data_IF_207454081220
#
_entry.id   IF_207454081220
#
_cell.length_a   1.000
_cell.length_b   1.000
_cell.length_c   1.000
_cell.angle_alpha   90.00
_cell.angle_beta   90.00
_cell.angle_gamma   90.00
#
_symmetry.space_group_name_H-M   'P 1'
#
loop_
_entity.id
_entity.type
_entity.pdbx_description
1 polymer ?
#
# COMPACT_ATOMS: atom_id res chain seq x y z
N UNK A 1 -3.95 -13.41 -24.32
CA UNK A 1 -4.88 -12.37 -23.71
C UNK A 1 -4.70 -12.62 -21.98
N UNK A 2 -4.48 -12.25 -21.07
CA UNK A 2 -4.43 -12.14 -19.78
C UNK A 2 -6.00 -12.08 -19.56
N UNK A 3 -6.31 -13.76 -18.57
CA UNK A 3 -6.96 -13.67 -17.99
C UNK A 3 -7.76 -12.53 -17.19
N UNK A 4 -9.05 -11.84 -17.52
CA UNK A 4 -9.47 -10.63 -16.60
C UNK A 4 -9.84 -11.28 -15.12
N UNK A 5 -9.20 -11.00 -14.75
CA UNK A 5 -9.57 -11.93 -13.71
C UNK A 5 -10.18 -11.45 -12.22
N UNK A 6 -10.36 -10.01 -12.77
CA UNK A 6 -10.66 -8.97 -11.49
C UNK A 6 -11.86 -8.45 -12.32
N UNK A 7 -12.19 -8.62 -13.41
CA UNK A 7 -13.66 -8.19 -13.87
C UNK A 7 -14.79 -7.96 -13.38
N UNK A 8 -15.51 -6.55 -12.92
CA UNK A 8 -16.30 -6.08 -12.20
C UNK A 8 -15.35 -6.07 -10.49
N UNK A 9 -15.00 -6.33 -10.32
CA UNK A 9 -13.96 -6.04 -8.93
C UNK A 9 -14.06 -4.26 -8.80
N UNK A 10 -13.94 -3.63 -7.70
CA UNK A 10 -13.73 -2.43 -7.37
C UNK A 10 -12.40 -2.20 -6.72
N UNK A 11 -11.61 -1.47 -7.10
CA UNK A 11 -10.38 -1.61 -6.14
C UNK A 11 -10.15 0.08 -5.71
N UNK A 12 -9.71 0.31 -4.55
CA UNK A 12 -8.93 1.92 -4.21
C UNK A 12 -7.43 1.66 -3.88
N UNK A 13 -6.33 2.22 -4.22
CA UNK A 13 -5.02 2.51 -3.98
C UNK A 13 -4.42 3.21 -3.75
N UNK A 14 -4.29 3.61 -2.13
CA UNK A 14 -3.83 4.86 -1.88
C UNK A 14 -2.27 5.01 -1.97
N UNK A 15 -1.84 6.24 -2.15
CA UNK A 15 -0.12 6.36 -2.86
C UNK A 15 -0.30 6.31 -3.83
N UNK A 16 -1.02 6.36 -4.67
CA UNK A 16 -0.96 5.45 -6.54
C UNK A 16 -0.10 6.80 -7.27
N UNK A 17 0.38 7.87 -6.53
CA UNK A 17 0.88 8.85 -7.63
C UNK A 17 2.41 8.48 -7.88
N UNK A 18 2.82 6.96 -7.56
CA UNK A 18 4.15 6.65 -7.45
C UNK A 18 4.72 5.63 -7.36
N UNK A 19 5.65 5.13 -7.66
CA UNK A 19 6.13 3.85 -7.03
C UNK A 19 5.38 2.57 -6.97
N UNK A 20 5.08 1.60 -5.95
CA UNK A 20 4.26 0.61 -5.71
C UNK A 20 2.81 0.73 -5.77
N UNK A 21 2.47 1.50 -5.32
CA UNK A 21 1.11 2.35 -5.58
C UNK A 21 0.40 2.07 -7.32
N UNK A 22 1.12 3.23 -8.23
CA UNK A 22 1.00 3.58 -9.38
C UNK A 22 1.42 2.07 -10.33
N UNK A 23 2.10 1.12 -9.70
CA UNK A 23 2.55 0.10 -10.45
C UNK A 23 1.51 -0.91 -9.99
N UNK A 24 0.96 -1.04 -8.92
CA UNK A 24 -0.54 -1.40 -8.41
C UNK A 24 -1.56 -1.41 -9.30
N UNK A 25 -1.87 -0.05 -9.29
CA UNK A 25 -3.16 0.42 -9.94
C UNK A 25 -3.25 -0.27 -11.62
N UNK A 26 -1.78 0.11 -12.25
CA UNK A 26 -2.23 -0.24 -13.58
C UNK A 26 -1.85 -1.95 -13.81
N UNK A 27 -1.38 -2.75 -12.52
CA UNK A 27 -1.13 -4.14 -12.70
C UNK A 27 -3.29 -4.49 -12.76
N UNK A 28 -3.75 -3.99 -11.41
CA UNK A 28 -5.03 -3.89 -11.05
C UNK A 28 -5.96 -3.98 -12.14
N UNK A 29 -5.93 -2.99 -12.83
CA UNK A 29 -6.51 -2.44 -14.35
C UNK A 29 -6.51 -2.93 -15.43
N UNK A 30 -5.21 -3.93 -15.60
CA UNK A 30 -4.52 -5.04 -16.96
C UNK A 30 -5.72 -6.30 -16.16
N UNK A 31 -5.69 -6.27 -15.05
CA UNK A 31 -6.60 -7.53 -14.81
C UNK A 31 -8.27 -7.48 -14.58
N UNK A 32 -8.67 -6.10 -15.41
CA UNK A 32 -10.01 -6.13 -15.09
C UNK A 32 -10.83 -5.31 -14.38
N UNK A 33 -9.78 -5.10 -12.80
CA UNK A 33 -10.31 -4.24 -11.84
C UNK A 33 -10.91 -2.58 -12.72
N UNK A 34 -12.07 -1.74 -11.88
CA UNK A 34 -12.36 -0.37 -12.09
C UNK A 34 -11.07 -0.14 -10.92
N UNK A 35 -10.58 0.94 -10.95
CA UNK A 35 -9.57 1.69 -10.30
C UNK A 35 -10.11 3.19 -9.67
N UNK A 36 -10.14 3.43 -8.25
CA UNK A 36 -10.08 4.76 -7.70
C UNK A 36 -8.08 5.01 -7.30
N UNK A 37 -7.90 5.90 -7.70
CA UNK A 37 -6.46 6.10 -7.38
C UNK A 37 -6.33 7.35 -6.45
N UNK A 38 -5.68 7.06 -5.08
CA UNK A 38 -5.95 8.56 -4.26
C UNK A 38 -4.33 8.82 -3.61
N UNK A 39 -3.96 9.82 -3.83
CA UNK A 39 -2.88 10.53 -3.70
C UNK A 39 -2.91 11.99 -3.38
N UNK A 40 -2.00 12.75 -2.70
CA UNK A 40 -1.43 14.11 -2.62
C UNK A 40 -1.52 14.97 -4.05
N UNK A 41 -0.51 14.33 -4.82
CA UNK A 41 -0.22 14.90 -6.08
C UNK A 41 -0.97 14.68 -7.23
N UNK A 42 -1.81 15.62 -7.47
CA UNK A 42 -2.93 15.40 -8.51
C UNK A 42 -2.49 15.55 -9.97
N UNK A 43 -1.44 16.01 -10.32
CA UNK A 43 -0.99 16.23 -11.46
C UNK A 43 -0.31 14.68 -11.82
N UNK A 44 0.49 14.10 -11.13
CA UNK A 44 0.81 12.75 -10.87
C UNK A 44 -0.50 11.27 -11.20
N UNK A 45 -1.90 11.59 -10.36
CA UNK A 45 -2.68 10.58 -11.09
C UNK A 45 -3.74 11.73 -11.97
N UNK A 46 -3.43 12.61 -12.39
CA UNK A 46 -4.09 12.61 -13.63
C UNK A 46 -3.58 12.29 -14.95
N UNK A 47 -1.97 12.31 -14.93
CA UNK A 47 -1.36 11.43 -15.35
C UNK A 47 -1.01 9.67 -15.29
N UNK A 48 -1.40 9.13 -14.47
CA UNK A 48 -1.83 8.01 -14.31
C UNK A 48 -3.35 7.74 -14.90
N UNK A 49 -3.94 8.17 -14.42
CA UNK A 49 -5.46 7.87 -15.28
C UNK A 49 -5.70 7.83 -16.36
N UNK A 50 -4.54 9.02 -17.25
CA UNK A 50 -4.45 8.64 -19.16
C UNK A 50 -4.05 7.43 -19.20
N UNK A 51 -2.96 6.88 -18.23
CA UNK A 51 -2.55 5.36 -18.70
C UNK A 51 -3.36 4.32 -18.03
N UNK A 52 -4.28 4.44 -17.23
CA UNK A 52 -5.46 3.58 -17.04
C UNK A 52 -6.18 3.33 -17.86
N UNK A 53 -6.89 4.32 -19.08
CA UNK A 53 -7.84 4.64 -20.07
C UNK A 53 -7.59 3.17 -20.78
N UNK A 54 -6.58 3.49 -21.72
CA UNK A 54 -6.12 1.94 -22.55
C UNK A 54 -6.55 0.99 -22.25
N UNK A 55 -6.32 0.15 -21.06
CA UNK A 55 -6.94 -0.78 -20.02
C UNK A 55 -7.88 -0.83 -20.42
N UNK A 56 -9.09 -0.01 -20.29
CA UNK A 56 -10.39 0.06 -20.19
C UNK A 56 -11.22 0.59 -18.81
N UNK A 57 -10.16 0.77 -18.32
CA UNK A 57 -10.55 1.44 -17.03
C UNK A 57 -11.36 2.82 -17.12
N UNK A 58 -11.97 3.59 -16.66
CA UNK A 58 -12.44 4.38 -16.28
C UNK A 58 -11.94 5.14 -14.50
N UNK A 59 -10.79 5.29 -14.69
CA UNK A 59 -10.54 5.50 -13.26
C UNK A 59 -11.10 6.81 -12.85
N UNK A 60 -11.64 6.32 -11.24
CA UNK A 60 -11.76 7.77 -10.41
C UNK A 60 -10.18 8.00 -9.60
N UNK A 61 -10.53 9.58 -9.92
CA UNK A 61 -9.07 10.27 -9.29
C UNK A 61 -9.52 11.05 -7.99
N UNK A 62 -8.86 10.89 -6.39
CA UNK A 62 -9.38 10.93 -5.43
C UNK A 62 -7.67 12.03 -4.75
N UNK A 63 -8.09 13.49 -5.10
CA UNK A 63 -6.97 14.31 -4.37
C UNK A 63 -6.92 13.86 -3.39
N UNK A 64 -6.37 13.63 -1.95
CA UNK A 64 -6.44 13.37 -0.72
C UNK A 64 -4.85 13.43 0.12
N UNK A 65 -4.77 14.03 0.86
CA UNK A 65 -3.79 13.83 2.00
C UNK A 65 -4.39 13.13 3.21
N UNK A 66 -4.06 12.22 3.20
CA UNK A 66 -4.20 10.97 4.25
C UNK A 66 -3.77 11.77 6.20
N UNK A 67 -3.07 12.61 5.96
CA UNK A 67 -2.88 13.54 6.83
C UNK A 67 -3.84 14.03 8.00
N UNK A 68 -4.92 14.48 7.00
CA UNK A 68 -6.01 14.87 7.61
C UNK A 68 -6.97 14.19 8.10
N UNK A 69 -7.64 14.38 8.88
CA UNK A 69 -8.58 13.34 9.79
C UNK A 69 -9.20 12.56 9.01
N UNK A 70 -10.22 13.19 7.90
CA UNK A 70 -11.52 12.35 7.05
C UNK A 70 -10.84 12.55 6.16
N UNK A 71 -9.61 12.30 5.23
CA UNK A 71 -9.23 12.21 3.83
C UNK A 71 -9.71 10.47 3.27
N UNK A 72 -9.33 9.50 4.62
CA UNK A 72 -9.30 8.23 4.58
C UNK A 72 -10.70 7.87 4.28
N UNK A 73 -11.64 8.59 5.37
CA UNK A 73 -12.99 8.26 4.96
C UNK A 73 -14.05 8.46 3.76
N UNK A 74 -13.64 9.87 3.37
CA UNK A 74 -14.04 10.20 2.36
C UNK A 74 -13.36 9.37 1.06
N UNK A 75 -12.21 9.26 0.66
CA UNK A 75 -11.67 8.76 -0.31
C UNK A 75 -12.56 7.54 -0.48
N UNK A 76 -12.64 6.33 0.46
CA UNK A 76 -13.36 5.32 0.45
C UNK A 76 -15.36 5.94 -0.08
N UNK A 77 -15.60 6.38 0.61
CA UNK A 77 -17.17 7.12 0.23
C UNK A 77 -17.25 7.01 -1.04
N UNK A 78 -16.55 8.08 -1.46
CA UNK A 78 -16.51 8.21 -2.93
C UNK A 78 -16.16 7.48 -4.03
N UNK A 79 -15.31 6.51 -3.22
CA UNK A 79 -15.22 5.51 -4.50
C UNK A 79 -16.83 4.47 -3.87
N UNK A 80 -17.43 4.39 -3.40
CA UNK A 80 -18.47 3.46 -3.02
C UNK A 80 -19.31 4.23 -3.34
N UNK A 81 -19.56 5.38 -3.58
CA UNK A 81 -20.54 6.36 -4.15
C UNK A 81 -20.53 6.18 -5.83
N UNK A 82 -19.03 6.20 -6.39
CA UNK A 82 -18.93 6.29 -7.61
C UNK A 82 -19.31 5.07 -8.62
N UNK A 83 -18.34 3.74 -7.72
CA UNK A 83 -18.62 2.52 -8.50
C UNK A 83 -19.68 1.34 -7.78
N UNK A 84 -20.57 2.22 -6.80
CA UNK A 84 -21.50 1.35 -6.19
C UNK A 84 -20.98 0.13 -4.58
N UNK A 85 -19.66 0.00 -4.63
CA UNK A 85 -18.88 -0.74 -3.56
C UNK A 85 -17.74 -0.65 -3.45
N UNK A 86 -16.79 -1.28 -2.68
CA UNK A 86 -15.53 -1.44 -2.73
C UNK A 86 -15.24 -3.02 -2.55
N UNK A 87 -14.37 -3.46 -3.24
CA UNK A 87 -14.15 -4.78 -3.37
C UNK A 87 -12.13 -5.31 -2.75
N UNK A 88 -11.69 -4.50 -3.42
CA UNK A 88 -10.48 -4.20 -2.85
C UNK A 88 -9.21 -2.98 -2.54
N UNK A 89 -9.15 -2.57 -0.96
CA UNK A 89 -8.26 -1.78 -0.85
C UNK A 89 -6.82 -2.34 -0.29
N UNK A 90 -6.50 -1.32 -1.35
CA UNK A 90 -4.55 -1.56 -1.46
C UNK A 90 -4.33 -0.25 -0.39
N UNK A 91 -4.29 -0.70 1.11
CA UNK A 91 -3.19 0.52 1.86
C UNK A 91 -1.67 0.29 1.45
N UNK A 92 -1.47 1.44 0.30
CA UNK A 92 0.20 1.91 0.22
C UNK A 92 0.59 2.50 0.76
N UNK A 93 0.09 4.36 1.19
CA UNK A 93 0.49 5.54 1.26
C UNK A 93 1.26 5.39 2.48
N UNK A 94 1.91 5.89 2.45
CA UNK A 94 3.43 5.77 3.44
C UNK A 94 4.52 6.92 2.95
N UNK A 95 5.43 6.94 4.21
CA UNK A 95 6.84 8.05 4.26
C UNK A 95 7.30 7.40 5.35
N UNK A 96 8.97 7.29 4.58
CA UNK A 96 10.19 7.20 5.50
C UNK A 96 11.11 7.79 5.54
N UNK A 97 11.35 8.11 7.16
CA UNK A 97 12.25 8.66 7.76
C UNK A 97 13.17 7.76 8.29
N UNK A 98 14.75 8.05 8.11
CA UNK A 98 15.38 7.20 8.45
C UNK A 98 16.18 8.19 9.58
N UNK A 99 16.68 7.91 10.77
CA UNK A 99 17.48 8.92 11.57
C UNK A 99 17.79 7.91 13.05
N UNK A 100 19.16 8.39 13.42
CA UNK A 100 19.70 7.98 14.83
C UNK A 100 18.86 8.40 15.69
N UNK A 101 18.06 7.51 17.23
CA UNK A 101 17.26 7.83 18.02
C UNK A 101 17.35 9.11 18.73
N UNK A 102 19.42 9.25 19.07
CA UNK A 102 19.41 11.10 19.72
C UNK A 102 19.29 11.99 18.78
N UNK A 103 19.00 11.74 17.58
CA UNK A 103 19.23 13.11 16.85
C UNK A 103 17.40 13.35 16.16
N UNK A 104 16.72 12.24 16.39
CA UNK A 104 15.26 12.41 15.89
C UNK A 104 14.51 13.77 16.07
N UNK A 105 13.78 13.74 15.22
CA UNK A 105 12.65 14.97 14.84
C UNK A 105 11.47 13.92 15.14
N UNK A 106 10.60 14.28 15.97
CA UNK A 106 9.65 13.58 16.74
C UNK A 106 8.58 14.28 15.72
N UNK A 107 8.66 15.33 15.07
CA UNK A 107 7.43 15.70 14.46
C UNK A 107 7.68 14.36 12.84
N UNK A 108 8.58 14.55 12.21
CA UNK A 108 8.77 13.42 11.36
C UNK A 108 8.22 11.93 11.80
N UNK A 109 8.86 11.52 13.07
CA UNK A 109 7.86 10.26 13.80
C UNK A 109 6.83 10.06 13.60
N UNK A 110 6.08 11.42 14.31
CA UNK A 110 4.20 11.29 14.42
C UNK A 110 3.61 11.22 12.74
N UNK A 111 5.05 12.13 12.02
CA UNK A 111 3.74 12.13 10.64
C UNK A 111 3.86 10.12 10.04
N UNK A 112 5.13 9.74 10.37
CA UNK A 112 5.12 8.42 10.00
C UNK A 112 3.78 7.45 10.90
N UNK A 113 3.88 7.85 11.75
CA UNK A 113 2.71 6.89 12.54
C UNK A 113 1.23 7.35 12.21
N UNK A 114 1.03 8.27 11.83
CA UNK A 114 -0.42 8.92 11.37
C UNK A 114 -0.23 9.09 9.98
N UNK A 115 0.79 8.85 8.90
CA UNK A 115 0.30 8.29 7.65
C UNK A 115 0.62 6.67 7.58
N UNK A 116 1.74 6.17 8.20
CA UNK A 116 2.04 4.69 7.86
C UNK A 116 0.97 3.66 8.39
N UNK A 117 0.20 4.68 9.88
CA UNK A 117 -0.25 3.33 10.84
C UNK A 117 -2.04 3.71 10.70
N UNK A 118 -2.32 5.34 11.43
CA UNK A 118 -3.37 5.39 11.49
C UNK A 118 -4.42 5.87 10.11
N UNK A 119 -3.61 6.63 8.87
CA UNK A 119 -4.52 6.63 8.03
C UNK A 119 -4.80 5.19 7.20
N UNK A 120 -4.35 4.21 7.45
CA UNK A 120 -4.19 2.74 7.00
C UNK A 120 -5.63 2.34 7.74
N UNK A 121 -5.71 2.32 8.78
CA UNK A 121 -6.48 2.03 9.78
C UNK A 121 -8.01 2.72 9.66
N UNK A 122 -7.81 4.28 9.71
CA UNK A 122 -8.79 4.81 9.22
C UNK A 122 -9.75 4.18 7.96
N UNK A 123 -8.76 3.90 6.80
CA UNK A 123 -9.29 3.25 5.81
C UNK A 123 -9.56 2.30 5.58
N UNK A 124 -9.05 1.21 6.64
CA UNK A 124 -9.77 0.05 6.46
C UNK A 124 -11.14 0.15 7.42
N UNK A 125 -11.34 1.05 7.97
CA UNK A 125 -12.06 0.73 9.57
C UNK A 125 -13.67 1.19 8.20
N UNK A 126 -13.05 2.28 7.46
CA UNK A 126 -14.33 2.77 6.29
C UNK A 126 -14.57 1.62 5.67
N UNK A 127 -13.95 0.85 5.27
CA UNK A 127 -14.25 -0.30 3.94
C UNK A 127 -15.00 -0.90 4.95
N UNK A 128 -14.79 -1.64 5.96
CA UNK A 128 -15.51 -3.11 6.44
C UNK A 128 -16.27 -2.59 6.49
N UNK A 129 -17.18 -1.77 6.74
CA UNK A 129 -19.07 -2.01 6.68
C UNK A 129 -19.68 -3.08 5.52
N UNK A 130 -19.32 -2.04 4.75
CA UNK A 130 -19.62 -2.30 2.83
C UNK A 130 -19.13 -3.81 3.06
N UNK A 131 -18.23 -4.44 3.09
CA UNK A 131 -17.03 -5.76 3.04
C UNK A 131 -17.81 -6.91 3.83
N UNK A 132 -18.15 -6.50 5.12
CA UNK A 132 -19.00 -7.19 5.78
C UNK A 132 -19.82 -7.57 5.60
N UNK A 133 -20.83 -6.49 5.03
CA UNK A 133 -22.27 -6.55 4.91
C UNK A 133 -22.36 -7.75 3.50
N UNK A 134 -21.52 -7.75 2.69
CA UNK A 134 -21.30 -8.83 1.35
C UNK A 134 -20.88 -9.62 1.84
N UNK A 135 -19.76 -10.24 2.68
CA UNK A 135 -19.06 -11.16 2.95
C UNK A 135 -18.08 -11.32 1.70
N UNK A 136 -17.80 -10.29 1.16
CA UNK A 136 -16.90 -10.28 0.26
C UNK A 136 -15.50 -9.08 0.24
N UNK A 137 -14.73 -9.19 0.35
CA UNK A 137 -13.82 -8.24 0.36
C UNK A 137 -12.07 -8.42 0.77
N UNK A 138 -10.83 -7.74 0.19
CA UNK A 138 -9.98 -7.97 0.46
C UNK A 138 -9.06 -6.79 0.43
N UNK A 139 -8.62 -6.48 1.59
CA UNK A 139 -7.67 -5.45 2.74
C UNK A 139 -6.45 -5.96 2.04
N UNK A 140 -5.56 -5.28 1.20
CA UNK A 140 -4.20 -5.36 1.10
C UNK A 140 -3.45 -4.56 1.86
N UNK A 141 -2.73 -4.60 2.96
CA UNK A 141 -1.81 -3.23 3.40
C UNK A 141 -0.03 -3.84 3.35
N UNK A 142 0.44 -2.69 2.81
CA UNK A 142 2.12 -2.37 2.47
C UNK A 142 2.97 -2.25 3.53
N UNK A 143 3.42 -3.36 4.33
CA UNK A 143 4.34 -3.14 5.20
C UNK A 143 5.54 -2.94 4.97
N UNK A 144 6.43 -3.80 4.94
CA UNK A 144 8.18 -4.01 5.01
C UNK A 144 8.55 -5.21 5.22
N UNK A 145 9.85 -5.89 5.03
CA UNK A 145 10.87 -6.00 5.93
C UNK A 145 10.91 -5.80 6.62
N UNK A 146 11.54 -4.15 7.22
CA UNK A 146 11.28 -3.65 8.54
C UNK A 146 10.27 -3.71 9.16
N UNK A 147 9.17 -4.71 9.11
CA UNK A 147 8.13 -4.88 9.82
C UNK A 147 8.20 -6.19 10.21
N UNK A 148 9.76 -7.10 9.92
CA UNK A 148 9.87 -7.91 10.36
C UNK A 148 11.84 -8.10 11.37
N UNK A 149 12.40 -6.93 11.04
CA UNK A 149 13.56 -6.70 11.42
C UNK A 149 13.76 -5.38 11.73
N UNK A 150 14.16 -5.05 12.64
CA UNK A 150 14.63 -3.68 12.82
C UNK A 150 15.89 -3.08 12.73
N UNK A 151 16.39 -2.62 12.30
CA UNK A 151 17.69 -2.09 11.73
C UNK A 151 18.30 -0.97 12.50
N UNK A 152 19.54 -0.39 13.04
CA UNK A 152 20.00 1.08 13.38
C UNK A 152 19.06 1.90 12.45
N UNK A 153 19.38 3.42 13.04
CA UNK A 153 18.59 4.47 12.62
C UNK A 153 17.01 4.14 11.52
N UNK A 154 16.51 2.99 12.12
CA UNK A 154 14.88 2.40 11.24
C UNK A 154 13.64 2.28 12.59
N UNK A 155 14.65 3.28 13.65
CA UNK A 155 13.30 2.72 14.86
C UNK A 155 11.72 3.17 14.68
N UNK A 156 11.65 4.15 14.31
CA UNK A 156 10.04 4.64 13.98
C UNK A 156 9.77 4.03 12.91
N UNK A 157 10.24 4.10 11.57
CA UNK A 157 9.76 3.33 10.52
C UNK A 157 9.74 2.12 10.77
N UNK A 158 10.68 1.13 11.21
CA UNK A 158 10.03 -0.09 11.49
C UNK A 158 8.97 0.07 12.64
N UNK A 159 8.82 0.14 13.86
CA UNK A 159 7.45 0.96 14.55
C UNK A 159 6.53 0.62 13.81
N UNK A 160 6.53 1.47 12.67
CA UNK A 160 5.49 1.55 11.87
C UNK A 160 4.75 0.45 11.58
N UNK A 161 5.94 -0.32 10.59
CA UNK A 161 5.60 -1.86 9.53
C UNK A 161 5.69 -2.62 11.03
N UNK A 162 6.31 -3.19 11.73
CA UNK A 162 5.57 -3.57 12.98
C UNK A 162 4.14 -3.59 13.45
N UNK A 163 3.87 -2.25 13.03
CA UNK A 163 2.70 -2.10 13.96
C UNK A 163 1.44 -2.72 12.93
N UNK A 164 1.71 -2.19 11.48
CA UNK A 164 0.98 -2.58 10.31
C UNK A 164 1.21 -4.52 10.62
N UNK A 165 1.57 -5.06 10.39
CA UNK A 165 1.36 -6.32 10.69
C UNK A 165 1.11 -6.63 11.83
N UNK A 166 1.24 -6.73 13.13
CA UNK A 166 0.62 -6.73 13.82
C UNK A 166 -1.05 -5.96 13.98
N UNK A 167 -1.40 -5.02 13.41
CA UNK A 167 -2.59 -4.97 13.26
C UNK A 167 -3.24 -5.54 12.06
N UNK A 168 -2.64 -5.92 11.26
CA UNK A 168 -3.38 -6.98 10.31
C UNK A 168 -4.04 -8.56 10.34
N UNK A 169 -3.02 -8.48 11.59
CA UNK A 169 -3.32 -10.47 12.15
C UNK A 169 -4.31 -9.97 12.95
N UNK A 170 -4.06 -9.00 13.73
CA UNK A 170 -5.26 -8.97 14.88
C UNK A 170 -6.80 -9.15 13.86
N UNK A 171 -6.74 -7.77 12.66
CA UNK A 171 -7.95 -7.65 11.62
C UNK A 171 -8.54 -9.01 11.24
N UNK A 172 -7.45 -10.03 10.62
CA UNK A 172 -7.88 -11.01 9.71
C UNK A 172 -8.66 -11.86 11.01
N UNK A 173 -8.63 -11.86 11.83
CA UNK A 173 -8.96 -12.97 13.19
C UNK A 173 -10.07 -12.11 13.33
N UNK A 174 -10.39 -10.81 13.26
CA UNK A 174 -11.54 -10.61 13.58
C UNK A 174 -12.83 -10.80 12.51
N UNK A 175 -12.32 -10.81 10.92
CA UNK A 175 -13.17 -10.52 9.49
C UNK A 175 -12.97 -11.80 9.24
N UNK A 176 -12.14 -12.98 9.78
CA UNK A 176 -12.30 -14.17 8.46
C UNK A 176 -13.38 -14.60 8.45
N UNK A 177 -15.10 -15.11 9.00
CA UNK A 177 -15.95 -14.96 9.78
C UNK A 177 -17.58 -14.97 8.80
N UNK A 178 -16.76 -13.48 8.12
CA UNK A 178 -17.35 -12.32 7.43
C UNK A 178 -16.97 -12.97 6.10
N UNK A 179 -16.03 -13.59 5.67
CA UNK A 179 -15.51 -13.65 4.66
C UNK A 179 -14.60 -12.36 4.22
N UNK A 180 -14.06 -11.56 4.88
CA UNK A 180 -12.96 -10.55 4.07
C UNK A 180 -11.53 -11.18 5.08
N UNK A 181 -10.92 -11.28 3.44
CA UNK A 181 -9.78 -11.26 3.23
C UNK A 181 -8.50 -9.95 4.02
N UNK A 182 -7.28 -10.41 4.13
CA UNK A 182 -6.26 -9.65 5.00
C UNK A 182 -4.90 -10.04 4.18
N UNK A 183 -4.43 -9.44 3.86
CA UNK A 183 -3.15 -9.19 2.97
C UNK A 183 -1.86 -8.45 3.57
N UNK A 184 -1.14 -8.81 4.03
CA UNK A 184 0.50 -7.92 4.12
C UNK A 184 1.24 -8.36 3.44
N UNK A 185 1.51 -7.36 2.79
CA UNK A 185 3.03 -7.20 2.11
C UNK A 185 3.85 -6.81 2.33
N UNK A 186 5.24 -7.63 2.37
CA UNK A 186 6.32 -7.41 2.98
C UNK A 186 7.16 -6.96 1.69
N UNK A 187 7.66 -5.60 1.23
CA UNK A 187 8.64 -5.59 0.42
C UNK A 187 10.04 -5.19 0.93
N UNK A 188 11.15 -5.75 0.51
CA UNK A 188 12.27 -5.76 0.55
C UNK A 188 12.69 -4.39 0.25
N UNK A 189 14.19 -3.88 -0.05
CA UNK A 189 14.54 -2.65 -1.41
C UNK A 189 13.91 -2.92 -2.54
N UNK A 190 13.07 -1.69 -2.88
CA UNK A 190 12.51 -1.56 -3.95
C UNK A 190 12.89 -0.19 -4.29
N UNK A 191 13.01 0.16 -6.14
CA UNK A 191 13.49 1.06 -6.79
C UNK A 191 12.15 2.32 -6.68
N UNK A 192 11.91 3.32 -5.88
CA UNK A 192 11.04 4.16 -5.60
C UNK A 192 11.42 5.51 -5.00
N UNK A 193 10.70 6.63 -5.00
CA UNK A 193 11.09 7.75 -4.43
C UNK A 193 10.87 7.84 -2.93
N UNK A 194 10.31 6.59 -2.10
CA UNK A 194 10.65 6.29 -0.83
C UNK A 194 11.79 7.21 0.01
N UNK A 195 12.48 6.69 -0.50
CA UNK A 195 14.39 7.32 -0.11
C UNK A 195 14.54 8.32 -0.38
N UNK A 196 13.87 9.44 -1.02
CA UNK A 196 14.05 10.71 -1.26
C UNK A 196 13.83 11.32 -0.13
N UNK A 197 12.90 11.15 1.02
CA UNK A 197 12.70 11.15 2.09
C UNK A 197 13.36 11.30 3.56
N UNK A 198 14.55 10.53 3.22
CA UNK A 198 15.35 10.52 4.08
C UNK A 198 16.28 11.59 4.57
N UNK A 199 16.04 12.13 5.40
CA UNK A 199 16.65 13.80 5.50
C UNK A 199 18.23 13.44 6.38
N UNK A 200 18.56 12.69 6.97
CA UNK A 200 19.84 12.65 7.88
C UNK A 200 21.02 12.25 6.68
N UNK A 201 21.96 13.34 5.85
CA UNK A 201 22.55 12.90 5.13
C UNK A 201 23.10 11.36 5.26
N UNK A 202 24.53 11.59 6.05
CA UNK A 202 25.04 10.61 6.54
C UNK A 202 23.99 8.94 6.13
N UNK A 203 22.64 8.86 6.53
CA UNK A 203 21.82 7.45 6.93
C UNK A 203 21.56 7.62 5.23
N UNK A 204 21.06 8.43 4.76
CA UNK A 204 20.80 8.91 2.95
C UNK A 204 21.82 8.52 2.30
N UNK A 205 23.30 8.81 2.32
CA UNK A 205 24.29 7.85 1.60
C UNK A 205 24.47 6.73 1.81
N UNK A 206 24.14 6.16 3.07
CA UNK A 206 24.44 4.23 3.52
C UNK A 206 23.41 3.82 2.54
N UNK A 207 22.36 3.96 3.09
CA UNK A 207 21.02 3.78 2.12
C UNK A 207 21.02 3.80 0.48
N UNK A 208 21.65 5.09 -0.09
CA UNK A 208 21.85 4.87 -1.63
C UNK A 208 22.81 4.00 -1.73
N UNK A 209 24.30 3.67 -1.23
CA UNK A 209 25.40 3.38 -1.45
C UNK A 209 24.56 1.61 -1.28
N UNK A 210 24.26 1.40 0.07
CA UNK A 210 23.56 0.19 0.08
C UNK A 210 22.89 -0.37 -1.18
N UNK A 211 21.89 0.51 -1.45
CA UNK A 211 20.78 0.56 -2.56
C UNK A 211 21.61 0.10 -3.92
N UNK A 212 22.56 0.85 -4.32
CA UNK A 212 23.43 0.59 -5.32
C UNK A 212 24.33 -0.85 -5.43
N UNK A 213 24.65 -1.37 -4.32
CA UNK A 213 25.24 -2.81 -4.41
C UNK A 213 24.53 -3.97 -4.44
N UNK A 214 23.42 -3.65 -4.85
CA UNK A 214 22.47 -4.97 -4.84
C UNK A 214 21.26 -4.13 -6.24
N UNK A 215 20.46 -5.39 -6.86
CA UNK A 215 19.96 -5.57 -7.62
C UNK A 215 18.40 -4.60 -7.06
N UNK A 216 17.78 -3.47 -6.99
CA UNK A 216 16.45 -3.66 -6.38
C UNK A 216 15.44 -4.30 -6.88
N UNK A 217 14.51 -4.64 -6.21
CA UNK A 217 13.17 -4.94 -6.50
C UNK A 217 12.51 -4.00 -7.13
N UNK A 218 11.51 -4.18 -8.74
CA UNK A 218 10.90 -2.72 -9.08
C UNK A 218 9.52 -2.49 -8.98
N UNK A 219 8.93 -1.49 -8.48
CA UNK A 219 7.62 -1.75 -8.33
C UNK A 219 6.47 -2.61 -9.16
N UNK A 220 6.57 -2.56 -10.00
CA UNK A 220 6.17 -3.97 -10.77
C UNK A 220 6.21 -5.52 -9.66
N UNK A 221 7.74 -5.72 -9.28
CA UNK A 221 7.42 -6.78 -8.68
C UNK A 221 6.35 -7.23 -7.49
N UNK A 222 6.49 -5.66 -7.25
CA UNK A 222 5.50 -5.88 -5.96
C UNK A 222 4.09 -5.87 -5.98
N UNK A 223 3.68 -4.71 -7.06
CA UNK A 223 1.93 -5.31 -7.81
C UNK A 223 1.61 -6.67 -8.18
N UNK A 224 3.04 -7.15 -8.73
CA UNK A 224 2.82 -8.78 -9.43
C UNK A 224 2.35 -9.68 -7.93
N UNK A 225 2.61 -9.15 -7.37
CA UNK A 225 2.79 -9.89 -5.49
C UNK A 225 1.37 -9.44 -5.10
N UNK A 226 1.24 -8.68 -5.17
CA UNK A 226 -0.73 -8.19 -4.34
C UNK A 226 -1.24 -8.49 -5.65
N UNK A 227 -1.54 -8.41 -7.24
CA UNK A 227 -2.30 -9.24 -8.10
C UNK A 227 -2.40 -10.53 -7.43
N UNK A 228 -1.49 -11.90 -7.44
CA UNK A 228 -1.41 -12.93 -6.84
C UNK A 228 -2.24 -13.40 -5.85
N UNK A 229 -2.19 -12.10 -4.89
CA UNK A 229 -2.69 -11.96 -3.22
C UNK A 229 -4.31 -12.12 -3.64
N UNK A 230 -4.68 -11.09 -4.54
CA UNK A 230 -6.31 -10.48 -4.73
C UNK A 230 -6.95 -11.90 -5.64
N UNK A 231 -6.27 -12.74 -6.86
CA UNK A 231 -6.53 -13.38 -7.47
C UNK A 231 -6.88 -14.45 -7.24
N UNK A 232 -6.33 -14.72 -6.14
CA UNK A 232 -7.02 -16.50 -5.62
C UNK A 232 -8.22 -16.71 -5.38
N UNK A 233 -8.45 -17.54 -5.56
CA UNK A 233 -9.69 -18.19 -5.14
C UNK A 233 -10.79 -17.78 -3.61
N UNK A 234 -11.83 -17.33 -3.74
CA UNK A 234 -12.58 -16.82 -2.64
C UNK A 234 -12.27 -17.64 -0.91
N UNK A 235 -11.80 -19.31 -1.36
CA UNK A 235 -11.13 -19.75 -0.38
C UNK A 235 -9.96 -19.72 0.72
N UNK A 236 -9.34 -18.97 -0.69
CA UNK A 236 -7.56 -18.95 -0.34
C UNK A 236 -7.71 -17.48 0.30
N UNK A 237 -6.80 -17.57 1.15
CA UNK A 237 -6.44 -16.22 1.53
C UNK A 237 -4.78 -16.29 1.63
N UNK A 238 -3.88 -15.46 1.21
CA UNK A 238 -2.56 -15.24 1.73
C UNK A 238 -2.29 -13.82 2.65
N UNK A 239 -2.21 -14.46 3.64
CA UNK A 239 -2.00 -13.90 4.72
C UNK A 239 -0.80 -12.43 4.78
N UNK A 240 0.61 -12.74 4.40
CA UNK A 240 1.34 -12.78 4.51
C UNK A 240 2.45 -13.16 3.34
N UNK A 241 3.03 -12.06 2.02
CA UNK A 241 4.05 -12.17 1.27
C UNK A 241 5.29 -11.40 1.54
N UNK A 242 6.18 -11.90 2.00
CA UNK A 242 7.39 -11.24 1.75
C UNK A 242 8.22 -11.56 0.63
N UNK A 243 9.17 -10.77 0.28
CA UNK A 243 9.83 -10.62 -1.18
C UNK A 243 11.05 -9.37 -1.30
N UNK A 244 11.85 -10.05 -1.35
CA UNK A 244 13.39 -9.11 -1.43
C UNK A 244 13.84 -9.16 -2.86
N UNK A 245 14.93 -8.34 -2.87
CA UNK A 245 16.07 -8.65 -3.87
C UNK A 245 17.11 -9.89 -3.64
N UNK A 246 16.72 -10.76 -4.66
CA UNK A 246 17.81 -12.25 -4.12
C UNK A 246 19.07 -11.72 -3.27
N UNK A 247 19.13 -10.87 -3.62
CA UNK A 247 21.28 -9.99 -2.69
C UNK A 247 20.51 -9.80 -1.70
N UNK A 248 19.39 -9.35 -0.96
CA UNK A 248 19.34 -8.61 0.10
C UNK A 248 19.20 -9.83 1.08
N UNK A 249 20.11 -9.70 2.14
CA UNK A 249 20.73 -10.55 3.05
C UNK A 249 19.40 -10.78 4.30
N UNK A 250 18.89 -9.45 4.27
CA UNK A 250 18.19 -8.94 5.40
C UNK A 250 16.25 -7.52 5.33
#
# INVERSE_FOLDING_TARGET
MLEKRLENRIALVTGASSGIGEATALALAEAGAKVAIAARRRDRLDDLAERLKPLGAEPLVLEADLLDEHAAQRIVADTETHYGRLDILVNNAGVMYLEPVAEADLGRWRKMLELNVLSLIASTQAALGGMRARRDGHIVNIASVAGRVANPNSAAYAATKFGVVAFSEALRREVYQDRVRVSVIEPGLVATELRDHIGHAAVKDAINAWAQSLRELQPEDVAEAILFCVTRPPHVAINELLLRPTDQER
#
